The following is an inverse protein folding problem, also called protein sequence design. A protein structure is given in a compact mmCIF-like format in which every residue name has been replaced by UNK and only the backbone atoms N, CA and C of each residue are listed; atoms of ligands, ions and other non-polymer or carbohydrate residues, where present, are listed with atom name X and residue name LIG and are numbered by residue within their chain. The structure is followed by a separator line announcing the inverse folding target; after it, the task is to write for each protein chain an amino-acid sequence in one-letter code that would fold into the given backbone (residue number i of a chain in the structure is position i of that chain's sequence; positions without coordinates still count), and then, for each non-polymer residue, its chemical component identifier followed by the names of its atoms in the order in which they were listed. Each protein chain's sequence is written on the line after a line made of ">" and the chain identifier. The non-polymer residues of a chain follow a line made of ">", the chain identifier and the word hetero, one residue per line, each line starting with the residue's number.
data_IF_046456995912
#
_entry.id   IF_046456995912
#
_cell.length_a   1.000
_cell.length_b   1.000
_cell.length_c   1.000
_cell.angle_alpha   90.00
_cell.angle_beta   90.00
_cell.angle_gamma   90.00
#
_symmetry.space_group_name_H-M   'P 1'
#
loop_
_entity.id
_entity.type
_entity.pdbx_description
1 polymer ?
#
# COMPACT_ATOMS: atom_id res chain seq x y z
N UNK A 1 17.26 29.69 -4.74
CA UNK A 1 16.20 28.61 -3.98
C UNK A 1 16.38 28.04 -4.84
N UNK A 2 15.72 28.69 -6.44
CA UNK A 2 15.31 27.39 -7.61
C UNK A 2 16.15 26.08 -7.54
N UNK A 3 17.06 26.03 -7.42
CA UNK A 3 18.14 25.16 -7.18
C UNK A 3 17.85 23.83 -6.29
N UNK A 4 17.54 24.45 -4.79
CA UNK A 4 17.01 23.34 -4.43
C UNK A 4 15.60 22.50 -4.25
N UNK A 5 14.73 23.50 -5.10
CA UNK A 5 13.22 23.03 -5.62
C UNK A 5 13.71 21.97 -6.41
N UNK A 6 14.32 22.61 -7.67
CA UNK A 6 14.72 21.53 -8.63
C UNK A 6 15.36 20.46 -7.94
N UNK A 7 16.27 20.11 -7.08
CA UNK A 7 16.69 18.79 -6.19
C UNK A 7 15.95 18.32 -5.99
N UNK A 8 14.85 18.90 -5.02
CA UNK A 8 13.45 18.19 -4.58
C UNK A 8 12.54 17.70 -5.68
N UNK A 9 12.34 18.01 -6.72
CA UNK A 9 11.71 17.95 -8.11
C UNK A 9 12.17 16.56 -8.81
N UNK A 10 13.55 16.44 -8.53
CA UNK A 10 14.22 15.53 -9.02
C UNK A 10 13.96 14.37 -8.05
N UNK A 11 14.13 14.53 -6.71
CA UNK A 11 14.41 13.11 -6.31
C UNK A 11 12.77 12.50 -6.05
N UNK A 12 11.53 12.91 -6.59
CA UNK A 12 10.64 11.92 -6.69
C UNK A 12 10.59 11.59 -8.35
N UNK A 13 11.03 11.71 -8.69
CA UNK A 13 10.88 10.48 -10.29
C UNK A 13 9.98 10.89 -11.25
N UNK A 14 9.38 12.06 -11.64
CA UNK A 14 8.53 12.77 -12.35
C UNK A 14 6.89 13.24 -11.73
N UNK A 15 7.11 12.77 -10.66
CA UNK A 15 5.70 12.76 -9.74
C UNK A 15 5.10 13.97 -9.90
N UNK A 16 5.68 15.53 -10.02
CA UNK A 16 5.43 16.77 -10.16
C UNK A 16 5.46 17.40 -11.68
N UNK A 17 4.70 17.95 -12.26
CA UNK A 17 4.25 18.59 -13.56
C UNK A 17 4.35 20.20 -13.10
N UNK A 18 4.83 20.75 -14.04
CA UNK A 18 5.21 22.43 -13.81
C UNK A 18 3.61 22.89 -14.84
N UNK A 19 2.67 23.57 -14.34
CA UNK A 19 1.86 24.00 -15.26
C UNK A 19 2.03 25.42 -15.31
N UNK A 20 2.12 25.99 -16.34
CA UNK A 20 2.11 27.16 -17.13
C UNK A 20 2.19 28.25 -16.08
N UNK A 21 0.64 28.39 -15.29
CA UNK A 21 0.79 29.20 -14.20
C UNK A 21 1.27 29.83 -13.26
N UNK A 22 2.50 28.70 -13.22
CA UNK A 22 4.05 28.80 -12.31
C UNK A 22 3.86 27.87 -10.94
N UNK A 23 2.66 27.09 -11.26
CA UNK A 23 2.40 25.93 -10.16
C UNK A 23 3.03 24.91 -10.63
N UNK A 24 3.03 24.03 -9.39
CA UNK A 24 3.14 22.64 -9.63
C UNK A 24 2.03 21.72 -9.37
N UNK A 25 1.25 20.88 -10.35
CA UNK A 25 0.47 19.90 -10.53
C UNK A 25 1.02 18.67 -9.60
N UNK A 26 0.84 17.69 -8.68
CA UNK A 26 1.17 16.61 -8.44
C UNK A 26 0.41 15.43 -9.05
N UNK A 27 1.45 14.51 -10.07
CA UNK A 27 0.45 13.52 -11.26
C UNK A 27 -0.34 12.70 -10.46
N UNK A 28 0.09 12.00 -8.85
CA UNK A 28 -0.23 10.94 -7.98
C UNK A 28 -1.58 11.41 -7.21
N UNK A 29 -1.88 12.67 -7.00
CA UNK A 29 -2.78 12.81 -6.10
C UNK A 29 -4.10 14.36 -7.00
N UNK A 30 -3.01 14.82 -8.18
CA UNK A 30 -4.07 15.92 -8.71
C UNK A 30 -3.56 16.94 -8.13
N UNK A 31 -3.36 17.43 -6.96
CA UNK A 31 -3.18 18.32 -6.07
C UNK A 31 -2.57 19.93 -7.17
N UNK A 32 -2.75 20.60 -6.90
CA UNK A 32 -1.95 22.12 -7.10
C UNK A 32 -1.81 22.70 -6.56
N UNK A 33 0.40 22.67 -6.29
CA UNK A 33 0.86 23.38 -5.17
C UNK A 33 1.62 24.91 -5.90
N UNK A 34 1.54 26.00 -5.18
CA UNK A 34 2.54 26.68 -5.71
C UNK A 34 4.13 26.50 -5.31
N UNK A 35 4.69 26.82 -6.63
CA UNK A 35 6.38 26.33 -7.12
C UNK A 35 7.21 27.34 -5.83
N UNK A 36 7.27 26.98 -4.35
CA UNK A 36 7.80 27.08 -3.62
C UNK A 36 8.29 25.78 -2.75
N UNK A 37 9.62 25.57 -1.98
CA UNK A 37 10.35 24.87 -1.80
C UNK A 37 9.80 24.01 -0.15
N UNK A 38 9.11 25.54 0.14
CA UNK A 38 8.63 25.28 1.98
C UNK A 38 7.19 24.49 1.81
N UNK A 39 6.21 24.94 1.01
CA UNK A 39 5.39 23.97 0.26
C UNK A 39 5.27 22.46 0.41
N UNK A 40 6.08 22.65 -0.71
CA UNK A 40 6.57 21.53 -1.42
C UNK A 40 6.77 20.24 -0.46
N UNK A 41 8.16 20.93 0.07
CA UNK A 41 8.52 19.91 1.37
C UNK A 41 7.12 19.24 2.33
N UNK A 42 6.53 20.51 2.65
CA UNK A 42 5.77 19.99 3.63
C UNK A 42 4.30 19.03 2.72
N UNK A 43 4.58 19.54 1.90
CA UNK A 43 3.21 18.24 0.64
C UNK A 43 4.11 17.05 0.90
N UNK A 44 5.10 17.00 0.56
CA UNK A 44 6.12 15.44 0.59
C UNK A 44 6.16 14.75 1.96
N UNK A 45 5.67 15.22 2.76
CA UNK A 45 5.64 15.03 3.86
C UNK A 45 4.00 14.00 4.48
N UNK A 46 3.54 14.73 3.87
CA UNK A 46 1.62 14.51 4.21
C UNK A 46 2.05 12.98 3.82
N UNK A 47 0.49 12.37 4.55
CA UNK A 47 0.13 10.97 5.03
C UNK A 47 -0.02 10.61 3.26
N UNK A 48 -1.06 11.55 2.68
CA UNK A 48 -1.86 11.62 1.44
C UNK A 48 -0.40 11.03 0.19
N UNK A 49 0.30 11.73 0.09
CA UNK A 49 1.50 11.62 -0.62
C UNK A 49 2.29 10.69 -0.50
N UNK A 50 2.95 10.75 0.35
CA UNK A 50 3.72 9.57 1.25
C UNK A 50 2.80 8.07 0.63
N UNK A 51 1.68 7.99 1.27
CA UNK A 51 0.61 7.11 0.63
C UNK A 51 1.08 6.44 -0.97
N UNK A 52 0.03 7.67 -1.82
CA UNK A 52 0.31 7.66 -2.70
C UNK A 52 1.68 7.21 -4.15
N UNK A 53 2.48 7.67 -3.44
CA UNK A 53 4.28 7.67 -3.72
C UNK A 53 4.46 6.46 -3.81
N UNK A 54 4.28 5.83 -2.47
CA UNK A 54 4.75 4.22 -1.91
C UNK A 54 4.10 3.27 -3.17
N UNK A 55 2.36 3.79 -3.50
CA UNK A 55 1.55 2.76 -4.14
C UNK A 55 2.34 2.94 -5.70
N UNK A 56 3.08 3.62 -6.27
CA UNK A 56 4.00 3.79 -7.36
C UNK A 56 4.70 3.51 -7.61
N UNK A 57 5.48 3.70 -6.36
CA UNK A 57 6.85 3.10 -6.65
C UNK A 57 7.10 1.43 -6.16
N UNK A 58 5.78 0.24 -5.59
CA UNK A 58 5.34 -0.73 -5.83
C UNK A 58 4.96 -1.08 -6.91
N UNK A 59 4.17 -0.67 -7.82
CA UNK A 59 3.82 -0.76 -9.03
C UNK A 59 4.96 -0.68 -10.26
N UNK A 60 5.84 0.27 -10.26
CA UNK A 60 7.21 0.54 -10.66
C UNK A 60 8.15 -1.31 -10.89
N UNK A 61 8.16 -1.25 -9.63
CA UNK A 61 9.01 -2.33 -9.17
C UNK A 61 8.24 -3.80 -9.55
N UNK A 62 6.69 -3.99 -9.58
CA UNK A 62 6.42 -5.04 -9.74
C UNK A 62 4.74 -5.14 -11.00
N UNK A 63 5.14 -4.56 -12.05
CA UNK A 63 4.27 -4.28 -12.91
C UNK A 63 2.77 -5.36 -13.04
N UNK A 64 3.41 -6.60 -12.95
CA UNK A 64 2.32 -7.56 -13.41
C UNK A 64 2.10 -8.65 -12.34
N UNK A 65 2.50 -8.29 -10.78
CA UNK A 65 2.66 -8.92 -10.19
C UNK A 65 1.14 -8.72 -9.05
N UNK A 66 1.03 -7.20 -9.23
CA UNK A 66 0.02 -6.78 -8.44
C UNK A 66 -0.93 -6.32 -9.46
N UNK A 67 -2.66 -6.80 -8.99
CA UNK A 67 -3.99 -6.31 -9.89
C UNK A 67 -4.94 -5.80 -8.90
N UNK A 68 -5.27 -4.42 -9.08
CA UNK A 68 -6.47 -4.16 -8.60
C UNK A 68 -7.69 -5.25 -8.77
N UNK A 69 -8.17 -5.46 -7.45
CA UNK A 69 -8.99 -6.26 -7.06
C UNK A 69 -10.31 -5.69 -6.43
N UNK A 70 -9.91 -4.30 -6.46
CA UNK A 70 -11.31 -3.23 -5.88
C UNK A 70 -11.35 -3.62 -4.44
N UNK A 71 -12.12 -2.64 -4.21
CA UNK A 71 -12.62 -2.55 -2.62
C UNK A 71 -11.19 -1.90 -1.46
N UNK A 72 -10.53 -1.78 -2.30
CA UNK A 72 -9.11 -1.56 -1.61
C UNK A 72 -8.36 -2.65 -1.28
N UNK A 73 -8.32 -3.41 -2.01
CA UNK A 73 -7.81 -4.64 -2.21
C UNK A 73 -6.71 -4.54 -3.45
N UNK A 74 -5.65 -5.61 -3.22
CA UNK A 74 -5.09 -5.72 -4.39
C UNK A 74 -4.98 -7.23 -4.36
N UNK A 75 -4.97 -7.95 -5.49
CA UNK A 75 -4.76 -9.37 -5.84
C UNK A 75 -3.18 -9.44 -6.27
N UNK A 76 -2.36 -10.48 -5.36
CA UNK A 76 -1.18 -10.87 -5.80
C UNK A 76 -1.16 -12.08 -7.11
N UNK A 77 -0.99 -11.99 -8.06
CA UNK A 77 -1.08 -12.86 -9.53
C UNK A 77 -0.03 -14.28 -8.91
N UNK A 78 0.74 -14.27 -8.37
CA UNK A 78 1.74 -14.86 -8.25
C UNK A 78 1.75 -16.17 -6.97
N UNK A 79 0.83 -15.41 -5.56
CA UNK A 79 -0.07 -16.09 -4.87
C UNK A 79 -1.62 -16.62 -4.71
N UNK A 80 -1.96 -15.92 -5.49
CA UNK A 80 -3.90 -15.20 -5.78
C UNK A 80 -4.45 -14.87 -3.83
N UNK A 81 -3.82 -14.08 -3.66
CA UNK A 81 -3.62 -14.07 -2.07
C UNK A 81 -4.17 -12.11 -1.79
N UNK A 82 -5.74 -12.43 -1.33
CA UNK A 82 -5.79 -10.69 -1.48
C UNK A 82 -5.14 -9.71 -0.18
N UNK A 83 -4.55 -8.51 -0.90
CA UNK A 83 -3.91 -8.20 0.36
C UNK A 83 -4.37 -6.67 0.12
N UNK A 84 -4.27 -5.44 1.46
CA UNK A 84 -5.09 -4.33 1.49
C UNK A 84 -3.89 -3.92 0.91
N UNK A 85 -4.70 -2.42 0.05
CA UNK A 85 -4.36 -1.34 -0.63
C UNK A 85 -3.32 -0.22 -0.10
N UNK A 86 -2.58 -0.58 0.98
CA UNK A 86 -1.95 0.30 1.66
C UNK A 86 -0.48 -0.30 0.94
N UNK A 87 0.92 0.66 1.13
CA UNK A 87 2.07 0.75 0.86
C UNK A 87 2.79 -0.78 1.46
N UNK A 88 2.29 -0.20 3.18
CA UNK A 88 2.77 -0.31 4.44
C UNK A 88 2.72 -2.06 4.25
N UNK A 89 1.52 -2.76 4.03
CA UNK A 89 1.07 -3.99 3.80
C UNK A 89 1.51 -4.89 2.94
N UNK A 90 1.38 -4.20 1.99
CA UNK A 90 1.97 -4.72 0.05
C UNK A 90 3.66 -4.79 0.84
N UNK A 91 4.50 -3.54 1.22
CA UNK A 91 5.28 -3.94 1.45
C UNK A 91 6.14 -5.12 2.51
N UNK A 92 5.35 -5.74 3.39
CA UNK A 92 5.72 -6.05 4.50
C UNK A 92 5.40 -7.80 3.56
N UNK A 93 4.05 -7.73 3.12
CA UNK A 93 4.01 -8.98 2.26
C UNK A 93 5.04 -9.31 1.19
N UNK A 94 5.21 -8.35 0.35
CA UNK A 94 6.86 -8.72 -0.81
C UNK A 94 8.14 -8.97 0.15
N UNK A 95 8.21 -8.77 1.25
CA UNK A 95 9.47 -9.08 2.27
C UNK A 95 8.90 -10.24 2.86
N UNK A 96 7.80 -10.67 2.66
CA UNK A 96 7.16 -12.22 3.61
C UNK A 96 7.64 -13.13 2.57
N UNK A 97 7.79 -14.38 3.30
CA UNK A 97 8.75 -15.89 2.83
C UNK A 97 8.07 -16.32 1.62
N UNK A 98 6.44 -16.16 1.73
CA UNK A 98 5.20 -16.34 0.81
C UNK A 98 5.45 -15.81 -0.64
N UNK A 99 5.91 -14.85 -0.52
CA UNK A 99 6.28 -14.05 -1.63
C UNK A 99 7.37 -14.76 -2.13
N UNK A 100 8.46 -14.64 -1.83
CA UNK A 100 10.12 -14.83 -2.26
C UNK A 100 10.18 -16.21 -2.59
N UNK A 101 9.45 -17.11 -2.39
CA UNK A 101 9.55 -18.56 -2.40
C UNK A 101 8.54 -18.68 -4.08
N UNK A 102 6.97 -17.97 -3.99
CA UNK A 102 6.34 -17.70 -4.97
C UNK A 102 6.81 -17.18 -6.02
N UNK A 103 7.87 -16.08 -6.24
CA UNK A 103 9.15 -15.39 -6.96
C UNK A 103 9.57 -16.01 -7.53
N UNK A 104 10.44 -17.44 -7.26
CA UNK A 104 11.52 -17.71 -7.04
C UNK A 104 10.93 -18.85 -8.13
N UNK A 105 9.72 -19.88 -7.60
CA UNK A 105 8.81 -20.83 -8.22
C UNK A 105 8.51 -20.21 -9.89
N UNK A 106 7.67 -19.18 -9.91
CA UNK A 106 7.50 -18.52 -11.27
C UNK A 106 8.34 -18.36 -12.04
N UNK A 107 10.16 -17.71 -11.55
CA UNK A 107 11.06 -17.56 -12.30
C UNK A 107 11.71 -18.84 -12.88
N UNK A 108 11.60 -20.26 -12.05
CA UNK A 108 11.69 -20.97 -12.70
C UNK A 108 11.20 -21.60 -13.17
N UNK A 109 10.01 -21.58 -13.28
CA UNK A 109 8.98 -22.32 -14.72
C UNK A 109 8.79 -21.04 -15.59
N UNK A 110 9.35 -20.06 -16.03
CA UNK A 110 9.71 -18.98 -17.01
C UNK A 110 10.77 -19.61 -17.98
N UNK A 111 12.11 -20.00 -16.93
CA UNK A 111 13.07 -20.57 -17.59
C UNK A 111 13.17 -21.63 -18.06
N UNK A 112 12.22 -22.87 -17.43
CA UNK A 112 12.05 -23.81 -18.07
C UNK A 112 11.19 -24.00 -19.57
N UNK A 113 10.16 -22.95 -19.22
CA UNK A 113 9.47 -22.89 -20.46
C UNK A 113 10.42 -22.11 -21.95
N UNK A 114 11.24 -21.72 -21.39
CA UNK A 114 12.04 -20.73 -22.52
C UNK A 114 12.86 -22.10 -22.77
N UNK A 115 13.76 -22.43 -22.01
CA UNK A 115 14.53 -23.63 -22.50
C UNK A 115 14.12 -25.04 -23.05
N UNK A 116 12.45 -25.26 -23.04
CA UNK A 116 11.77 -26.00 -23.60
C UNK A 116 11.15 -25.48 -25.52
N UNK A 117 11.37 -24.24 -25.27
CA UNK A 117 11.21 -23.72 -26.72
C UNK A 117 12.35 -23.34 -27.59
N UNK A 118 13.30 -23.85 -26.98
CA UNK A 118 15.05 -24.31 -28.33
C UNK A 118 15.10 -25.50 -28.53
N UNK A 119 14.18 -26.48 -27.84
CA UNK A 119 14.91 -28.06 -27.44
C UNK A 119 13.89 -28.77 -29.20
N UNK A 120 14.09 -28.14 -30.08
CA UNK A 120 13.73 -28.61 -30.93
C UNK A 120 14.69 -29.31 -31.92
N UNK A 121 15.37 -30.45 -31.68
CA UNK A 121 16.68 -31.19 -32.65
C UNK A 121 17.16 -32.10 -31.80
N UNK A 122 16.63 -33.29 -31.81
CA UNK A 122 17.38 -34.85 -31.52
C UNK A 122 17.99 -35.52 -30.04
N UNK A 123 17.81 -36.48 -30.49
CA UNK A 123 18.10 -37.56 -29.00
C UNK A 123 17.84 -37.64 -27.50
N UNK A 124 17.43 -38.16 -27.02
CA UNK A 124 17.37 -40.00 -27.02
C UNK A 124 16.34 -40.50 -25.88
N UNK A 125 15.64 -42.12 -26.30
CA UNK A 125 14.88 -42.62 -25.05
C UNK A 125 15.84 -43.32 -24.58
N UNK A 126 16.41 -42.67 -23.33
CA UNK A 126 16.95 -43.81 -22.03
C UNK A 126 15.62 -44.04 -21.22
N UNK A 127 15.23 -44.87 -21.10
CA UNK A 127 14.74 -45.84 -20.69
C UNK A 127 15.12 -46.31 -19.34
N UNK A 128 15.22 -45.26 -18.07
CA UNK A 128 16.36 -45.88 -16.89
C UNK A 128 15.15 -46.53 -16.06
N UNK A 129 14.81 -48.11 -16.06
CA UNK A 129 14.51 -48.67 -15.51
C UNK A 129 15.73 -48.42 -13.97
N UNK A 130 15.36 -48.22 -13.03
CA UNK A 130 16.24 -48.21 -11.54
C UNK A 130 15.29 -48.83 -10.47
N UNK A 131 15.22 -50.54 -10.68
CA UNK A 131 15.90 -51.63 -9.55
C UNK A 131 14.99 -51.18 -8.43
N UNK A 132 13.83 -52.30 -8.06
CA UNK A 132 13.21 -52.42 -6.91
C UNK A 132 14.12 -52.79 -5.90
N UNK A 133 14.95 -52.23 -5.04
CA UNK A 133 16.07 -52.49 -4.10
C UNK A 133 14.78 -51.95 -2.59
N UNK A 134 14.15 -53.35 -2.33
CA UNK A 134 13.87 -53.68 -1.11
C UNK A 134 15.05 -53.45 0.22
N UNK A 135 14.88 -51.87 0.68
CA UNK A 135 15.21 -52.22 2.13
C UNK A 135 14.28 -52.21 3.40
N UNK A 136 13.55 -53.20 3.53
CA UNK A 136 13.29 -53.85 5.47
C UNK A 136 13.88 -53.04 5.86
N UNK A 137 13.26 -51.92 6.92
CA UNK A 137 13.49 -51.27 7.85
C UNK A 137 12.85 -51.02 8.75
N UNK A 138 12.79 -52.15 9.73
CA UNK A 138 11.33 -52.48 10.82
C UNK A 138 11.06 -51.17 11.56
N UNK A 139 9.77 -50.99 11.42
CA UNK A 139 8.91 -50.62 12.58
C UNK A 139 9.57 -50.00 13.96
N UNK A 140 8.94 -48.73 14.10
CA UNK A 140 9.10 -48.20 15.32
C UNK A 140 7.81 -47.11 15.07
N UNK A 141 6.48 -47.66 15.74
CA UNK A 141 5.50 -46.73 17.01
C UNK A 141 4.90 -45.26 16.63
N UNK A 142 4.02 -45.40 15.82
CA UNK A 142 2.55 -44.78 16.36
C UNK A 142 2.91 -43.84 17.34
N UNK A 143 2.92 -42.72 17.36
CA UNK A 143 2.24 -41.84 18.28
C UNK A 143 1.35 -40.68 17.81
N UNK A 144 0.19 -40.90 17.49
CA UNK A 144 -0.86 -39.66 16.67
C UNK A 144 -0.92 -38.67 17.59
N UNK A 145 0.00 -37.48 17.62
CA UNK A 145 -0.36 -36.28 18.33
C UNK A 145 -1.53 -35.72 17.70
N UNK A 146 -2.55 -35.58 18.64
CA UNK A 146 -3.13 -34.06 18.24
C UNK A 146 -2.85 -33.06 18.26
N UNK A 147 -2.93 -32.54 17.24
CA UNK A 147 -2.65 -31.11 16.99
C UNK A 147 -3.51 -30.53 17.50
N UNK A 148 -3.88 -29.62 19.04
CA UNK A 148 -4.41 -29.10 19.29
C UNK A 148 -4.69 -28.01 18.85
N UNK A 149 -5.62 -27.69 18.31
CA UNK A 149 -6.01 -26.07 17.88
C UNK A 149 -6.17 -25.46 19.28
N UNK A 150 -5.39 -24.86 19.38
CA UNK A 150 -5.26 -23.81 19.88
C UNK A 150 -5.35 -22.57 19.71
N UNK A 151 -7.07 -22.00 19.00
CA UNK A 151 -7.35 -20.73 19.18
C UNK A 151 -6.16 -19.78 20.27
N UNK A 152 -5.38 -19.28 20.19
CA UNK A 152 -4.86 -17.89 20.12
C UNK A 152 -5.44 -17.04 20.02
N UNK A 153 -6.70 -16.75 21.54
CA UNK A 153 -7.70 -15.63 21.53
C UNK A 153 -6.52 -14.53 21.60
N UNK A 154 -6.01 -13.92 20.71
CA UNK A 154 -5.44 -12.75 20.84
C UNK A 154 -6.47 -12.09 21.35
N UNK A 155 -6.11 -11.45 22.86
CA UNK A 155 -7.28 -10.47 23.42
C UNK A 155 -5.91 -9.20 22.70
N UNK A 156 -7.13 -9.19 21.87
CA UNK A 156 -6.71 -7.39 21.28
C UNK A 156 -7.33 -6.33 22.19
N UNK A 157 -6.07 -5.93 23.20
CA UNK A 157 -6.44 -4.53 23.63
C UNK A 157 -5.96 -3.67 22.55
N UNK A 158 -7.43 -3.70 21.99
CA UNK A 158 -7.84 -1.94 21.29
C UNK A 158 -6.99 -0.95 22.27
N UNK A 159 -6.05 -0.88 22.19
CA UNK A 159 -5.48 0.34 22.84
C UNK A 159 -6.13 1.24 21.92
N UNK A 160 -7.41 2.13 22.32
CA UNK A 160 -8.33 2.87 21.73
C UNK A 160 -7.76 4.16 21.86
N UNK A 161 -7.19 4.66 20.83
CA UNK A 161 -6.90 5.75 20.64
C UNK A 161 -7.55 6.97 20.83
N UNK A 162 -6.40 7.78 21.90
CA UNK A 162 -7.37 8.62 23.07
C UNK A 162 -8.27 9.55 22.31
N UNK A 163 -9.41 9.99 22.65
CA UNK A 163 -10.45 10.54 21.87
C UNK A 163 -9.76 11.81 21.71
N UNK A 164 -10.35 12.64 20.43
CA UNK A 164 -9.63 13.39 19.71
C UNK A 164 -10.32 14.82 21.08
N UNK A 165 -9.52 15.67 21.56
CA UNK A 165 -9.41 16.55 22.17
C UNK A 165 -10.99 17.17 21.88
N UNK A 166 -11.98 17.42 22.96
CA UNK A 166 -13.21 17.44 22.65
C UNK A 166 -12.76 19.08 22.38
N UNK A 167 -13.98 19.63 21.17
CA UNK A 167 -13.34 21.27 20.71
C UNK A 167 -14.42 21.40 21.75
N UNK A 168 -13.32 22.62 22.64
CA UNK A 168 -14.00 23.47 23.58
C UNK A 168 -15.25 24.28 22.53
N UNK A 169 -16.45 23.72 22.77
CA UNK A 169 -17.62 24.75 22.45
C UNK A 169 -17.39 26.41 22.91
N UNK A 170 -16.33 26.69 22.18
CA UNK A 170 -15.91 28.28 22.56
C UNK A 170 -17.78 28.98 22.42
N UNK A 171 -17.70 29.42 24.07
CA UNK A 171 -19.21 29.84 24.46
C UNK A 171 -19.45 31.04 23.32
N UNK A 172 -20.00 30.91 22.61
CA UNK A 172 -20.90 32.53 21.64
C UNK A 172 -20.40 33.38 22.25
N UNK A 173 -19.78 34.52 21.71
CA UNK A 173 -19.25 36.20 22.42
C UNK A 173 -20.94 36.70 23.00
N UNK A 174 -21.51 37.32 24.07
CA UNK A 174 -22.49 37.68 24.34
C UNK A 174 -22.97 38.63 23.54
N UNK A 175 -24.13 38.09 23.02
CA UNK A 175 -25.09 39.29 21.98
C UNK A 175 -25.04 40.43 22.57
N UNK A 176 -24.63 41.36 22.14
CA UNK A 176 -24.96 42.68 22.76
C UNK A 176 -26.11 43.33 22.22
N UNK A 177 -27.01 42.84 23.65
CA UNK A 177 -28.09 43.59 22.90
C UNK A 177 -28.50 44.83 23.11
N UNK A 178 -27.99 45.58 21.78
CA UNK A 178 -28.82 46.81 21.46
C UNK A 178 -30.11 47.34 21.89
N UNK A 179 -30.07 48.46 22.63
CA UNK A 179 -31.39 48.44 23.29
C UNK A 179 -32.07 49.32 21.96
N UNK A 180 -33.21 48.64 21.47
CA UNK A 180 -34.50 49.29 20.69
C UNK A 180 -34.94 50.58 21.62
N UNK A 181 -33.84 51.79 21.41
CA UNK A 181 -35.26 52.96 21.60
C UNK A 181 -35.73 53.49 20.28
N UNK A 182 -37.25 53.00 20.17
CA UNK A 182 -38.30 53.20 19.33
C UNK A 182 -39.12 54.45 20.34
N UNK A 183 -38.30 55.92 20.09
CA UNK A 183 -39.30 57.32 20.51
C UNK A 183 -40.33 57.31 19.88
N UNK A 184 -41.57 57.66 20.81
CA UNK A 184 -42.42 57.82 20.70
C UNK A 184 -43.08 59.01 19.46
N UNK A 185 -43.91 58.96 18.72
CA UNK A 185 -44.77 59.52 17.64
C UNK A 185 -46.35 59.58 17.57
N UNK A 186 -46.42 61.00 18.71
CA UNK A 186 -47.60 61.92 18.90
C UNK A 186 -48.41 61.43 17.59
N UNK A 187 -49.93 61.06 17.63
CA UNK A 187 -51.01 60.88 16.43
C UNK A 187 -51.08 62.39 17.12
N UNK A 188 -51.37 63.32 15.39
CA UNK A 188 -52.20 64.49 15.65
C UNK A 188 -53.02 64.35 14.41
N UNK A 189 -54.78 64.85 14.67
CA UNK A 189 -55.79 64.62 14.18
C UNK A 189 -56.80 63.64 14.87
#
# INVERSE_FOLDING_TARGET
>A
MAAKLNKLLKQFDGAFEKIDTGKLKCTLTSHELPARFEELKAYTENRKFLHAYGMQQIEKKYPEVFTDDGEGFVLCNLTKTRIAKTPTSIENYVKGKKFMIALHKAKEEVQKALEAEDGDEDADEDEMEVDETVVEGEDSDEEDAPVEDEEEDIEEEEEVPPPPPKAQKRKAPPQKKTPSGRAKHKKLQ
#
